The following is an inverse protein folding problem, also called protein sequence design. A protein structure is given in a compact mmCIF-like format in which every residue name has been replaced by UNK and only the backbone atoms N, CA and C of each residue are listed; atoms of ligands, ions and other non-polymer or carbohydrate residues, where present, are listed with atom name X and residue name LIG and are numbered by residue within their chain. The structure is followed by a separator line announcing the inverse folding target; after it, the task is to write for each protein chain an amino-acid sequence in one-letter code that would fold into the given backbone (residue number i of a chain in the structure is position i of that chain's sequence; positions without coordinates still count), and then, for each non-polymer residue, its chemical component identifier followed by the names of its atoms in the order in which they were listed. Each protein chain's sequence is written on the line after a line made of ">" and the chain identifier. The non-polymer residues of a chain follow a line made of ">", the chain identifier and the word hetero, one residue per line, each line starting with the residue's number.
data_IF_979657690457
#
_entry.id   IF_979657690457
#
_cell.length_a   1.000
_cell.length_b   1.000
_cell.length_c   1.000
_cell.angle_alpha   90.00
_cell.angle_beta   90.00
_cell.angle_gamma   90.00
#
_symmetry.space_group_name_H-M   'P 1'
#
loop_
_entity.id
_entity.type
_entity.pdbx_description
1 polymer ?
#
# COMPACT_ATOMS: atom_id res chain seq x y z
N UNK A 1 -8.40 -19.05 -5.97
CA UNK A 1 -6.55 -18.75 -5.05
C UNK A 1 -6.12 -18.71 -6.08
N UNK A 2 -6.17 -17.02 -6.69
CA UNK A 2 -5.15 -16.90 -7.41
C UNK A 2 -3.63 -17.12 -6.84
N UNK A 3 -3.03 -17.73 -7.10
CA UNK A 3 -1.55 -17.99 -6.61
C UNK A 3 -0.47 -17.13 -6.63
N UNK A 4 -0.06 -15.88 -5.78
CA UNK A 4 0.43 -15.24 -5.85
C UNK A 4 1.77 -15.07 -5.55
N UNK A 5 2.80 -14.99 -6.47
CA UNK A 5 4.25 -15.44 -6.71
C UNK A 5 4.85 -14.40 -5.03
N UNK A 6 3.87 -12.96 -4.68
CA UNK A 6 4.45 -12.70 -3.41
C UNK A 6 3.22 -12.20 -2.87
N UNK A 7 2.91 -12.78 -1.87
CA UNK A 7 1.68 -12.62 -0.59
C UNK A 7 2.44 -12.27 0.37
N UNK A 8 2.07 -10.90 0.62
CA UNK A 8 2.20 -9.93 2.24
C UNK A 8 0.76 -10.51 3.26
N UNK A 9 0.17 -10.45 3.05
CA UNK A 9 -0.83 -11.15 3.45
C UNK A 9 -1.15 -9.73 4.81
N UNK A 10 -1.50 -9.28 6.30
CA UNK A 10 -2.08 -8.51 6.57
C UNK A 10 -0.75 -7.70 6.31
N UNK A 11 -0.66 -6.32 5.63
CA UNK A 11 -0.27 -5.16 5.48
C UNK A 11 -0.57 -4.31 6.80
N UNK A 12 0.69 -4.43 7.33
CA UNK A 12 1.04 -3.09 8.82
C UNK A 12 0.89 -2.01 8.46
N UNK A 13 1.96 -1.65 7.45
CA UNK A 13 2.25 -0.15 7.09
C UNK A 13 2.28 -0.12 5.33
N UNK A 14 1.76 0.97 4.95
CA UNK A 14 1.53 1.01 3.86
C UNK A 14 2.16 2.84 3.60
N UNK A 15 3.26 2.58 2.78
CA UNK A 15 3.88 4.29 2.61
C UNK A 15 3.96 4.75 1.15
N UNK A 16 4.03 5.90 0.34
CA UNK A 16 4.33 6.11 -0.99
C UNK A 16 5.58 7.26 -0.34
N UNK A 17 6.07 7.33 -1.53
CA UNK A 17 7.81 8.39 -1.39
C UNK A 17 8.35 8.67 -3.10
N UNK A 18 8.70 9.96 -3.16
CA UNK A 18 9.05 10.42 -4.32
C UNK A 18 10.64 10.99 -4.04
N UNK A 19 11.07 10.55 -5.26
CA UNK A 19 12.61 10.35 -4.92
C UNK A 19 12.93 11.36 -6.35
N UNK A 20 13.94 12.45 -6.35
CA UNK A 20 14.71 13.77 -6.74
C UNK A 20 13.85 14.37 -7.01
N UNK A 21 14.93 15.38 -8.15
CA UNK A 21 14.15 16.89 -8.30
C UNK A 21 12.96 16.87 -9.20
N UNK A 22 12.31 18.32 -8.90
CA UNK A 22 11.30 18.34 -9.13
C UNK A 22 11.00 18.09 -10.95
N UNK A 23 10.24 17.33 -11.89
CA UNK A 23 10.33 17.29 -12.99
C UNK A 23 10.95 15.61 -13.46
N UNK A 24 11.81 14.99 -12.15
CA UNK A 24 12.27 13.92 -12.38
C UNK A 24 12.30 12.85 -11.88
N UNK A 25 11.06 13.25 -10.95
CA UNK A 25 10.74 12.34 -9.83
C UNK A 25 10.19 11.11 -10.10
N UNK A 26 11.07 9.67 -9.44
CA UNK A 26 10.11 8.40 -9.32
C UNK A 26 9.61 8.27 -8.12
N UNK A 27 8.48 7.57 -8.33
CA UNK A 27 7.50 7.01 -7.49
C UNK A 27 8.20 5.50 -6.66
N UNK A 28 7.40 5.36 -5.44
CA UNK A 28 7.49 4.10 -4.97
C UNK A 28 6.40 3.94 -3.90
N UNK A 29 6.03 2.68 -3.85
CA UNK A 29 5.08 2.16 -2.29
C UNK A 29 6.38 1.26 -1.65
N UNK A 30 6.15 1.55 -0.16
CA UNK A 30 7.08 0.67 0.57
C UNK A 30 5.91 -0.32 1.18
N UNK A 31 5.65 -1.45 1.58
CA UNK A 31 4.92 -2.29 1.97
C UNK A 31 5.70 -2.64 3.05
N UNK A 32 5.37 -3.08 4.37
CA UNK A 32 5.60 -3.71 5.49
C UNK A 32 4.86 -4.06 6.26
N UNK A 33 4.64 -5.85 6.26
CA UNK A 33 3.56 -6.76 6.80
C UNK A 33 4.24 -7.04 8.32
N UNK A 34 3.19 -7.44 9.20
CA UNK A 34 3.01 -8.01 10.06
C UNK A 34 4.06 -9.00 10.47
N UNK A 35 4.31 -9.83 9.20
CA UNK A 35 5.08 -11.23 9.10
C UNK A 35 6.64 -10.72 9.11
N UNK A 36 6.96 -9.52 8.70
CA UNK A 36 8.64 -8.99 8.86
C UNK A 36 8.75 -9.36 7.27
N UNK A 37 7.66 -9.25 6.11
CA UNK A 37 7.96 -8.79 4.82
C UNK A 37 7.57 -7.89 4.24
N UNK A 38 9.05 -7.62 3.59
CA UNK A 38 9.02 -5.91 2.62
C UNK A 38 8.90 -5.95 1.30
N UNK A 39 8.08 -5.12 0.73
CA UNK A 39 7.97 -4.65 -0.72
C UNK A 39 8.53 -3.39 -0.81
N UNK A 40 9.68 -3.17 -2.18
CA UNK A 40 9.26 -1.77 -2.77
C UNK A 40 8.60 -1.60 -4.04
N UNK A 41 7.76 -1.34 -4.54
CA UNK A 41 6.84 -1.24 -5.70
C UNK A 41 7.01 0.01 -6.25
N UNK A 42 7.88 0.16 -7.58
CA UNK A 42 7.78 0.78 -8.58
C UNK A 42 6.80 1.50 -9.35
N UNK A 43 6.51 2.46 -9.58
CA UNK A 43 4.84 3.00 -10.43
C UNK A 43 5.05 4.54 -10.65
N UNK A 44 4.27 4.50 -11.61
CA UNK A 44 4.59 5.96 -12.47
C UNK A 44 3.61 6.44 -11.27
N UNK A 45 3.40 8.35 -11.61
CA UNK A 45 2.81 9.39 -10.44
C UNK A 45 1.63 9.20 -11.00
N UNK A 46 1.18 8.68 -12.16
CA UNK A 46 -0.45 8.53 -12.95
C UNK A 46 -1.18 6.88 -11.80
N UNK A 47 0.09 5.79 -12.21
CA UNK A 47 -0.73 5.00 -11.12
C UNK A 47 -1.03 5.04 -9.61
N UNK A 48 -0.01 5.97 -8.76
CA UNK A 48 0.03 6.29 -7.51
C UNK A 48 -1.28 7.26 -7.09
N UNK A 49 -1.22 7.99 -8.29
CA UNK A 49 -2.53 8.71 -7.85
C UNK A 49 -3.74 8.32 -8.16
N UNK A 50 -3.71 7.11 -9.44
CA UNK A 50 -5.31 6.26 -9.25
C UNK A 50 -5.24 5.54 -8.40
N UNK A 51 -4.01 4.80 -7.59
CA UNK A 51 -4.71 4.16 -6.33
C UNK A 51 -4.90 4.75 -5.16
N UNK A 52 -4.31 5.86 -4.65
CA UNK A 52 -4.65 7.04 -4.09
C UNK A 52 -6.63 7.17 -3.58
N UNK A 53 -6.47 7.31 -5.31
CA UNK A 53 -8.19 7.75 -5.27
C UNK A 53 -9.15 6.36 -5.18
N UNK A 54 -8.62 5.63 -5.89
CA UNK A 54 -9.47 4.10 -5.31
C UNK A 54 -9.95 3.92 -4.09
N UNK A 55 -8.88 3.44 -3.27
CA UNK A 55 -8.23 2.90 -2.33
C UNK A 55 -9.50 4.15 -0.79
N UNK A 56 -9.21 5.65 -1.46
CA UNK A 56 -10.29 6.54 -0.34
C UNK A 56 -11.60 6.44 -0.67
N UNK A 57 -12.07 5.75 -2.43
CA UNK A 57 -12.92 5.67 -2.27
C UNK A 57 -13.56 4.38 -1.46
N UNK A 58 -12.85 3.54 -1.71
CA UNK A 58 -12.84 2.32 -1.02
C UNK A 58 -13.17 2.06 0.77
N UNK A 59 -12.09 3.00 1.08
CA UNK A 59 -12.35 3.28 2.71
C UNK A 59 -13.51 4.28 2.85
N UNK A 60 -13.88 5.16 1.97
CA UNK A 60 -14.83 5.64 2.33
C UNK A 60 -16.38 5.31 2.16
N UNK A 61 -16.51 3.96 1.63
CA UNK A 61 -17.50 3.05 1.35
C UNK A 61 -17.94 2.50 2.66
N UNK A 62 -16.57 1.95 3.23
CA UNK A 62 -16.51 1.09 4.28
C UNK A 62 -17.00 2.13 5.32
N UNK A 63 -16.38 3.22 5.75
CA UNK A 63 -17.19 4.30 6.86
C UNK A 63 -18.30 4.66 7.01
N UNK A 64 -18.89 4.83 5.56
CA UNK A 64 -20.69 4.78 5.81
C UNK A 64 -21.39 3.30 6.23
N UNK A 65 -21.10 2.44 5.96
CA UNK A 65 -21.27 1.24 5.82
C UNK A 65 -20.98 0.85 7.66
N UNK A 66 -19.91 1.15 8.35
CA UNK A 66 -19.68 0.74 9.37
C UNK A 66 -18.81 2.48 9.99
N UNK A 67 -19.86 2.97 10.95
CA UNK A 67 -19.18 4.12 11.12
C UNK A 67 -18.45 4.36 12.51
N UNK A 68 -18.81 2.71 13.43
CA UNK A 68 -17.85 2.61 14.54
C UNK A 68 -16.53 2.59 14.28
N UNK A 69 -16.17 1.72 13.15
CA UNK A 69 -14.41 1.79 12.73
C UNK A 69 -13.79 3.54 12.55
N UNK A 70 -13.51 3.79 13.42
CA UNK A 70 -12.78 5.55 13.21
C UNK A 70 -11.15 4.81 12.81
N UNK A 71 -11.17 5.31 11.58
CA UNK A 71 -10.12 4.80 10.74
C UNK A 71 -9.12 5.91 12.03
N UNK A 72 -8.01 4.98 12.70
CA UNK A 72 -7.00 5.43 13.08
C UNK A 72 -5.85 6.39 12.30
N UNK A 73 -6.34 7.59 12.34
CA UNK A 73 -5.00 8.60 11.72
C UNK A 73 -3.55 7.80 12.24
N UNK A 74 -2.51 7.49 11.05
CA UNK A 74 -1.72 6.69 11.18
C UNK A 74 -0.91 7.88 11.54
N UNK A 75 0.41 8.67 11.98
CA UNK A 75 1.04 9.18 11.95
C UNK A 75 2.02 9.12 10.95
N UNK A 76 2.58 9.90 10.33
CA UNK A 76 3.31 9.70 9.07
C UNK A 76 4.76 9.02 10.05
N UNK A 77 4.31 7.90 10.43
CA UNK A 77 5.81 7.26 11.48
C UNK A 77 6.91 6.96 10.15
N UNK A 78 8.57 6.81 10.78
CA UNK A 78 9.50 6.97 9.89
C UNK A 78 9.41 5.10 9.65
N UNK A 79 9.97 4.57 8.34
CA UNK A 79 10.09 3.27 8.23
C UNK A 79 10.66 2.96 9.09
N UNK A 80 9.76 1.79 10.01
CA UNK A 80 10.29 0.60 11.11
C UNK A 80 11.77 0.35 10.85
N UNK A 81 12.74 0.59 11.86
CA UNK A 81 14.14 0.02 11.00
C UNK A 81 14.07 -1.69 11.93
N UNK A 82 12.85 -2.41 11.26
CA UNK A 82 13.01 -3.79 10.93
C UNK A 82 14.09 -3.95 10.20
N UNK A 83 14.90 -4.87 10.20
CA UNK A 83 15.53 -5.82 8.79
C UNK A 83 14.48 -7.41 8.72
N UNK A 84 13.80 -6.65 7.12
CA UNK A 84 12.89 -7.80 6.43
C UNK A 84 13.60 -8.93 6.42
N UNK A 85 12.65 -9.88 6.70
CA UNK A 85 12.75 -11.41 6.18
C UNK A 85 13.21 -11.71 5.03
N UNK A 86 12.28 -10.90 4.44
CA UNK A 86 12.20 -11.39 2.61
C UNK A 86 11.87 -9.83 2.51
N UNK A 87 12.88 -9.40 1.14
CA UNK A 87 12.20 -7.93 0.59
C UNK A 87 12.81 -8.39 -0.35
N UNK A 88 11.17 -7.48 -1.92
CA UNK A 88 11.29 -7.42 -3.26
C UNK A 88 11.04 -6.26 -3.94
N UNK A 89 12.06 -5.96 -4.37
CA UNK A 89 11.79 -4.52 -5.31
C UNK A 89 11.35 -5.15 -6.77
N UNK A 90 10.47 -4.62 -7.08
CA UNK A 90 10.26 -4.35 -8.68
C UNK A 90 9.08 -3.47 -8.74
N UNK A 91 9.32 -3.30 -10.12
CA UNK A 91 8.45 -2.44 -11.08
C UNK A 91 6.84 -2.63 -11.61
N UNK A 92 5.77 -2.17 -10.98
CA UNK A 92 4.32 -2.40 -11.30
C UNK A 92 4.10 -1.86 -13.13
N UNK A 93 3.73 -3.01 -13.64
CA UNK A 93 3.17 -2.46 -15.03
C UNK A 93 1.80 -2.66 -14.49
N UNK A 94 1.08 -3.19 -14.03
CA UNK A 94 -0.56 -2.97 -13.66
C UNK A 94 -0.80 -2.62 -12.19
N UNK A 95 -2.13 -2.24 -11.65
CA UNK A 95 -2.18 -2.18 -10.60
C UNK A 95 -3.48 -2.41 -10.12
N UNK A 96 -3.95 -3.58 -9.50
CA UNK A 96 -5.55 -3.33 -8.76
C UNK A 96 -6.60 -3.62 -7.48
N UNK A 97 -7.15 -2.54 -7.46
CA UNK A 97 -7.16 -2.32 -5.80
C UNK A 97 -8.71 -3.07 -5.86
N UNK A 98 -9.09 -4.43 -5.11
CA UNK A 98 -10.66 -4.61 -4.83
C UNK A 98 -10.83 -4.69 -3.13
N UNK A 99 -12.22 -4.57 -3.18
CA UNK A 99 -12.69 -4.53 -1.46
C UNK A 99 -13.55 -5.82 -1.74
N UNK A 100 -13.00 -6.83 -0.49
CA UNK A 100 -14.13 -7.89 -0.62
C UNK A 100 -15.18 -7.61 0.88
N UNK A 101 -16.47 -7.73 0.86
CA UNK A 101 -17.31 -7.27 1.45
C UNK A 101 -17.28 -8.26 2.89
N UNK A 102 -17.13 -10.08 2.47
CA UNK A 102 -17.35 -11.20 3.25
C UNK A 102 -16.37 -11.60 4.18
N UNK A 103 -14.98 -10.64 4.25
CA UNK A 103 -14.12 -10.87 4.96
C UNK A 103 -14.00 -10.07 6.23
N UNK A 104 -14.83 -8.74 6.43
CA UNK A 104 -14.35 -8.40 7.34
C UNK A 104 -15.44 -7.90 8.97
#
# INVERSE_FOLDING_TARGET
>A
MSNAEYDFGQVSKLSAESIGEPGQRTFHVIIESSNQSCAIIWLEKEQLFNMAVALKRTVSTVEVESPSNSIKHFEDQPPSNITPNFQVEFKASELEVGYDKDTD
#
